data_IF_068795358061
#
_entry.id   IF_068795358061
#
_cell.length_a   1.000
_cell.length_b   1.000
_cell.length_c   1.000
_cell.angle_alpha   90.00
_cell.angle_beta   90.00
_cell.angle_gamma   90.00
#
_symmetry.space_group_name_H-M   'P 1'
#
loop_
_entity.id
_entity.type
_entity.pdbx_description
1 polymer ?
#
# COMPACT_ATOMS: atom_id res chain seq x y z
N UNK A 1 35.81 -19.12 4.62
CA UNK A 1 34.35 -18.82 5.76
C UNK A 1 33.11 -19.35 5.03
N UNK A 2 32.41 -20.08 5.72
CA UNK A 2 31.25 -20.87 5.00
C UNK A 2 30.11 -19.56 4.37
N UNK A 3 29.64 -19.39 3.16
CA UNK A 3 28.10 -18.36 3.24
C UNK A 3 27.02 -18.30 3.88
N UNK A 4 26.64 -17.35 4.35
CA UNK A 4 25.62 -17.56 5.03
C UNK A 4 23.68 -17.95 3.25
N UNK A 5 23.08 -18.85 3.60
CA UNK A 5 22.07 -19.03 2.66
C UNK A 5 20.52 -19.00 3.37
N UNK A 6 19.98 -18.07 2.92
CA UNK A 6 18.60 -18.07 3.74
C UNK A 6 17.69 -19.21 2.57
N UNK A 7 16.86 -19.90 3.53
CA UNK A 7 16.17 -21.40 2.40
C UNK A 7 14.91 -20.78 1.98
N UNK A 8 14.56 -19.74 2.39
CA UNK A 8 13.21 -19.04 2.05
C UNK A 8 13.30 -17.70 1.13
N UNK A 9 15.07 -17.71 0.68
CA UNK A 9 15.20 -16.45 -0.25
C UNK A 9 13.92 -16.30 -1.14
N UNK A 10 13.57 -16.99 -2.00
CA UNK A 10 12.62 -17.36 -2.89
C UNK A 10 11.17 -16.26 -2.78
N UNK A 11 11.02 -17.01 -1.40
CA UNK A 11 9.40 -16.89 -0.76
C UNK A 11 9.45 -14.82 -0.62
N UNK A 12 11.19 -14.82 0.21
CA UNK A 12 10.99 -13.21 0.31
C UNK A 12 10.99 -12.80 -0.19
N UNK A 13 11.62 -12.79 -1.88
CA UNK A 13 11.22 -11.60 -2.76
C UNK A 13 10.11 -11.89 -3.50
N UNK A 14 9.13 -13.31 -3.87
CA UNK A 14 7.99 -12.76 -4.02
C UNK A 14 7.05 -12.15 -2.94
N UNK A 15 7.29 -11.91 -1.95
CA UNK A 15 6.41 -11.15 -0.84
C UNK A 15 7.03 -9.80 -0.98
N UNK A 16 7.90 -9.20 -1.00
CA UNK A 16 8.56 -8.21 -1.63
C UNK A 16 7.92 -7.71 -3.12
N UNK A 17 8.11 -8.40 -4.17
CA UNK A 17 7.21 -8.50 -5.28
C UNK A 17 5.90 -8.22 -5.17
N UNK A 18 5.13 -8.71 -4.06
CA UNK A 18 3.50 -9.04 -3.86
C UNK A 18 3.10 -7.39 -2.90
N UNK A 19 4.10 -6.78 -2.25
CA UNK A 19 4.22 -5.48 -1.64
C UNK A 19 4.42 -4.80 -2.53
N UNK A 20 5.29 -4.61 -3.35
CA UNK A 20 5.47 -3.41 -4.30
C UNK A 20 4.42 -3.65 -5.45
N UNK A 21 3.21 -4.57 -5.39
CA UNK A 21 2.35 -4.85 -6.30
C UNK A 21 1.08 -3.97 -5.94
N UNK A 22 0.88 -4.46 -4.42
CA UNK A 22 -0.23 -4.03 -3.91
C UNK A 22 -0.41 -2.29 -3.71
N UNK A 23 1.25 -1.75 -3.69
CA UNK A 23 1.63 -0.73 -3.50
C UNK A 23 1.33 0.36 -4.58
N UNK A 24 1.19 -0.17 -5.92
CA UNK A 24 0.42 0.39 -6.76
C UNK A 24 -0.46 0.36 -6.98
N UNK A 25 -1.08 -0.90 -7.22
CA UNK A 25 -2.55 -1.22 -6.66
C UNK A 25 -3.53 -0.08 -6.02
N UNK A 26 -2.48 0.10 -4.87
CA UNK A 26 -3.61 1.18 -3.87
C UNK A 26 -3.03 2.82 -4.46
N UNK A 27 -1.83 3.00 -5.28
CA UNK A 27 -1.74 4.33 -5.75
C UNK A 27 -2.34 4.58 -7.18
N UNK A 28 -2.88 3.37 -8.02
CA UNK A 28 -3.94 3.33 -8.67
C UNK A 28 -5.55 3.74 -8.17
N UNK A 29 -5.71 2.99 -7.58
CA UNK A 29 -7.38 3.17 -6.81
C UNK A 29 -7.29 4.61 -5.87
N UNK A 30 -6.24 5.44 -5.42
CA UNK A 30 -6.27 6.72 -4.83
C UNK A 30 -6.48 7.61 -5.75
N UNK A 31 -5.90 7.19 -6.44
CA UNK A 31 -6.09 8.53 -7.86
C UNK A 31 -7.06 8.75 -8.97
N UNK A 32 -7.81 7.30 -8.89
CA UNK A 32 -9.07 7.26 -9.40
C UNK A 32 -10.28 7.48 -8.10
N UNK A 33 -10.26 7.64 -6.98
CA UNK A 33 -10.92 7.80 -5.55
C UNK A 33 -10.73 9.72 -6.17
N UNK A 34 -9.56 10.11 -6.10
CA UNK A 34 -9.70 11.68 -6.17
C UNK A 34 -10.04 12.20 -7.31
N UNK A 35 -9.89 11.39 -8.58
CA UNK A 35 -10.50 11.85 -9.76
C UNK A 35 -11.96 12.03 -9.73
N UNK A 36 -12.99 10.84 -8.82
CA UNK A 36 -14.36 10.72 -8.86
C UNK A 36 -14.59 11.89 -7.88
N UNK A 37 -13.64 11.96 -6.88
CA UNK A 37 -14.21 13.14 -5.53
C UNK A 37 -14.44 14.83 -6.57
N UNK A 38 -13.30 14.99 -7.48
CA UNK A 38 -13.18 16.11 -7.86
C UNK A 38 -14.13 16.30 -9.06
N UNK A 39 -14.86 15.41 -10.03
CA UNK A 39 -15.87 15.20 -10.74
C UNK A 39 -17.27 15.37 -9.76
N UNK A 40 -17.51 14.66 -9.02
CA UNK A 40 -18.46 14.99 -7.97
C UNK A 40 -18.73 16.68 -7.24
N UNK A 41 -17.22 17.24 -6.95
CA UNK A 41 -17.29 18.60 -6.64
C UNK A 41 -17.64 19.55 -8.28
N UNK A 42 -16.92 19.79 -8.71
CA UNK A 42 -17.83 19.87 -9.90
C UNK A 42 -18.59 19.80 -10.84
N UNK A 43 -19.41 18.32 -10.39
CA UNK A 43 -21.04 18.62 -10.68
C UNK A 43 -21.70 19.69 -9.61
N UNK A 44 -21.29 19.07 -8.24
CA UNK A 44 -22.33 19.85 -7.66
C UNK A 44 -22.29 21.46 -7.82
N UNK A 45 -21.41 22.12 -7.99
CA UNK A 45 -21.65 23.19 -8.68
C UNK A 45 -21.98 23.66 -10.07
N UNK A 46 -22.23 22.49 -11.43
CA UNK A 46 -23.14 22.42 -11.95
C UNK A 46 -24.87 22.28 -11.73
N UNK A 47 -24.86 21.60 -10.62
CA UNK A 47 -26.29 21.51 -10.01
C UNK A 47 -26.67 22.76 -9.32
N UNK A 48 -25.80 23.44 -8.18
CA UNK A 48 -25.61 24.95 -7.88
C UNK A 48 -26.38 25.85 -9.39
N UNK A 49 -25.66 26.23 -9.95
CA UNK A 49 -25.51 26.77 -11.12
C UNK A 49 -27.28 26.64 -11.86
N UNK A 50 -27.76 25.03 -11.53
CA UNK A 50 -29.06 25.02 -12.23
C UNK A 50 -30.09 25.65 -11.50
N UNK A 51 -30.03 25.22 -9.81
CA UNK A 51 -30.58 25.56 -8.99
C UNK A 51 -30.82 27.19 -9.33
N UNK A 52 -30.04 28.15 -9.12
CA UNK A 52 -29.65 29.63 -9.43
C UNK A 52 -30.71 29.91 -10.57
N UNK A 53 -30.29 29.19 -11.92
CA UNK A 53 -31.19 29.38 -12.81
C UNK A 53 -32.51 28.71 -12.53
N UNK A 54 -32.85 28.13 -12.04
CA UNK A 54 -34.28 27.46 -11.75
C UNK A 54 -34.99 28.76 -10.89
N UNK A 55 -34.57 29.49 -9.71
CA UNK A 55 -34.95 30.19 -8.85
C UNK A 55 -35.09 32.06 -10.02
N UNK A 56 -34.44 32.03 -10.55
CA UNK A 56 -34.44 33.24 -11.29
C UNK A 56 -35.28 33.46 -12.54
N UNK A 57 -35.49 31.97 -13.17
CA UNK A 57 -36.89 31.64 -14.41
C UNK A 57 -38.24 31.78 -13.52
N UNK A 58 -38.38 31.58 -11.80
CA UNK A 58 -39.29 31.27 -11.44
C UNK A 58 -40.02 33.39 -11.10
N UNK A 59 -38.75 34.28 -11.29
CA UNK A 59 -38.71 35.63 -10.85
C UNK A 59 -39.33 36.26 -12.38
N UNK A 60 -38.17 36.09 -13.02
CA UNK A 60 -38.19 36.47 -14.52
C UNK A 60 -38.37 35.88 -15.56
N UNK A 61 -38.77 34.80 -15.72
CA UNK A 61 -39.06 34.06 -16.97
C UNK A 61 -39.78 32.85 -16.84
N UNK A 62 -41.23 32.66 -16.18
CA UNK A 62 -41.48 31.41 -16.09
C UNK A 62 -42.07 30.39 -17.24
N UNK A 63 -41.86 31.06 -18.49
CA UNK A 63 -41.82 30.07 -19.47
C UNK A 63 -41.11 29.01 -19.72
N UNK A 64 -39.35 29.63 -19.09
CA UNK A 64 -38.45 28.91 -19.12
C UNK A 64 -38.36 27.92 -18.15
N UNK A 65 -39.29 28.05 -16.67
CA UNK A 65 -39.22 27.36 -15.75
C UNK A 65 -39.13 25.97 -15.88
N UNK A 66 -39.73 25.28 -16.39
CA UNK A 66 -39.63 23.85 -17.10
C UNK A 66 -39.03 23.49 -17.54
N UNK A 67 -37.81 23.94 -18.52
CA UNK A 67 -36.35 23.86 -18.59
C UNK A 67 -35.95 23.86 -17.39
N UNK A 68 -35.93 24.67 -17.24
CA UNK A 68 -34.51 24.60 -15.72
C UNK A 68 -35.09 23.50 -14.47
N UNK A 69 -36.03 23.09 -13.82
CA UNK A 69 -36.65 22.09 -13.30
C UNK A 69 -36.03 20.97 -14.30
N UNK A 70 -36.54 20.64 -15.58
CA UNK A 70 -35.95 19.14 -16.11
C UNK A 70 -34.42 19.21 -16.16
N UNK A 71 -33.57 20.30 -16.15
CA UNK A 71 -32.19 20.69 -16.05
C UNK A 71 -31.64 19.82 -14.88
N UNK A 72 -32.15 21.05 -13.53
CA UNK A 72 -31.63 20.95 -11.92
C UNK A 72 -32.48 18.89 -11.73
N UNK A 73 -33.14 18.67 -11.76
CA UNK A 73 -33.64 17.57 -11.69
C UNK A 73 -32.37 15.95 -11.97
N UNK A 74 -31.67 16.49 -13.64
CA UNK A 74 -31.04 15.47 -13.91
C UNK A 74 -29.60 15.80 -13.39
N UNK A 75 -29.33 17.49 -13.20
CA UNK A 75 -27.94 17.33 -12.53
C UNK A 75 -27.72 16.81 -11.25
N UNK A 76 -29.04 16.69 -10.62
CA UNK A 76 -29.13 15.86 -9.06
C UNK A 76 -29.02 14.67 -8.81
N UNK A 77 -29.69 14.01 -10.35
CA UNK A 77 -29.30 12.51 -10.48
C UNK A 77 -28.17 11.49 -10.67
N UNK A 78 -27.34 13.06 -11.80
CA UNK A 78 -25.69 12.48 -11.81
C UNK A 78 -25.26 13.02 -10.91
N UNK A 79 -25.31 14.14 -9.90
CA UNK A 79 -24.50 14.12 -8.99
C UNK A 79 -24.87 12.62 -7.94
N UNK A 80 -25.90 12.35 -7.49
CA UNK A 80 -26.14 11.31 -6.88
C UNK A 80 -25.43 10.09 -7.02
N UNK A 81 -25.54 9.49 -9.05
CA UNK A 81 -24.80 8.85 -9.04
C UNK A 81 -23.39 8.70 -8.57
N UNK A 82 -22.42 10.08 -9.03
CA UNK A 82 -21.01 10.23 -8.54
C UNK A 82 -20.86 10.32 -7.19
N UNK A 83 -22.13 10.78 -6.42
CA UNK A 83 -21.62 9.89 -5.03
C UNK A 83 -21.57 8.91 -4.28
N UNK A 84 -22.80 8.09 -5.06
CA UNK A 84 -22.57 6.30 -5.20
C UNK A 84 -21.03 5.97 -5.66
N UNK A 85 -20.72 6.58 -6.87
CA UNK A 85 -19.38 6.21 -7.00
C UNK A 85 -18.11 6.27 -6.70
N UNK A 86 -18.19 7.28 -5.53
CA UNK A 86 -17.06 7.78 -4.73
C UNK A 86 -17.08 7.08 -3.37
N UNK A 87 -18.47 6.64 -2.68
CA UNK A 87 -18.69 5.51 -1.84
C UNK A 87 -18.45 4.58 -2.09
N UNK A 88 -18.25 3.92 -3.08
CA UNK A 88 -18.36 2.48 -3.74
C UNK A 88 -16.45 2.55 -3.75
N UNK A 89 -16.12 3.60 -4.37
CA UNK A 89 -14.24 3.54 -4.75
C UNK A 89 -14.01 3.19 -3.22
N UNK A 90 -14.30 4.29 -2.42
CA UNK A 90 -14.04 4.48 -1.12
C UNK A 90 -13.92 3.11 -0.47
N UNK A 91 -14.74 2.23 -0.57
CA UNK A 91 -14.92 0.88 -0.15
C UNK A 91 -13.58 -0.03 -0.50
N UNK A 92 -13.54 0.51 -2.06
CA UNK A 92 -12.37 -0.24 -2.59
C UNK A 92 -10.63 0.33 -1.88
N UNK A 93 -10.41 1.75 -1.98
CA UNK A 93 -9.25 1.56 -1.42
C UNK A 93 -9.35 1.13 -0.13
N UNK A 94 -10.01 1.26 0.86
CA UNK A 94 -10.02 0.43 1.98
C UNK A 94 -9.70 -0.70 2.28
N UNK A 95 -10.18 -1.18 0.92
CA UNK A 95 -10.10 -2.88 1.06
C UNK A 95 -8.78 -3.28 0.24
N UNK A 96 -7.84 -2.46 -0.66
CA UNK A 96 -6.97 -2.36 -0.72
C UNK A 96 -6.00 -1.83 0.35
N UNK A 97 -6.05 -1.21 0.85
CA UNK A 97 -5.24 -1.48 2.56
C UNK A 97 -5.09 -1.99 3.06
N UNK A 98 -6.10 -2.57 3.00
CA UNK A 98 -5.72 -4.18 4.19
C UNK A 98 -4.90 -5.10 3.69
N UNK A 99 -5.29 -5.45 1.89
CA UNK A 99 -4.41 -6.02 1.35
C UNK A 99 -2.71 -5.31 1.51
N UNK A 100 -2.49 -4.58 1.29
CA UNK A 100 -1.00 -4.10 1.70
C UNK A 100 -0.65 -4.06 2.91
N UNK A 101 -1.52 -4.44 3.78
CA UNK A 101 -1.21 -4.44 5.39
C UNK A 101 -0.59 -6.03 5.07
N UNK A 102 -1.35 -6.94 4.68
CA UNK A 102 -1.38 -8.19 4.75
C UNK A 102 0.29 -8.69 4.29
N UNK A 103 0.41 -8.09 2.95
CA UNK A 103 1.39 -7.93 2.04
C UNK A 103 2.68 -7.50 2.80
N UNK A 104 2.57 -6.18 3.54
CA UNK A 104 3.64 -5.75 4.17
C UNK A 104 3.78 -6.74 5.55
N UNK A 105 3.27 -7.03 6.24
CA UNK A 105 3.52 -8.44 7.49
C UNK A 105 3.88 -9.35 6.95
N UNK A 106 3.90 -9.83 5.99
CA UNK A 106 4.28 -11.28 5.80
C UNK A 106 5.69 -11.10 4.97
N UNK A 107 6.02 -9.66 4.53
CA UNK A 107 7.04 -9.38 4.01
C UNK A 107 8.30 -9.57 5.69
N UNK A 108 7.41 -8.37 6.12
CA UNK A 108 8.58 -8.71 7.39
C UNK A 108 8.73 -9.72 8.23
N UNK A 109 7.81 -10.69 8.45
CA UNK A 109 7.89 -11.97 9.04
C UNK A 109 9.18 -12.50 8.30
N UNK A 110 9.19 -12.81 7.00
CA UNK A 110 10.04 -13.23 6.53
C UNK A 110 11.46 -12.58 6.37
N UNK A 111 11.81 -11.50 6.50
CA UNK A 111 13.27 -10.36 6.40
C UNK A 111 13.63 -11.10 8.23
N UNK A 112 12.62 -10.38 9.26
CA UNK A 112 13.07 -11.07 10.84
C UNK A 112 13.28 -12.37 11.01
N UNK A 113 12.88 -13.31 9.98
CA UNK A 113 13.03 -14.80 10.23
C UNK A 113 14.46 -14.74 9.28
N UNK A 114 14.76 -14.18 8.59
CA UNK A 114 16.22 -14.03 7.78
C UNK A 114 17.53 -13.62 8.51
N UNK A 115 16.88 -12.49 9.25
CA UNK A 115 18.06 -11.44 10.29
C UNK A 115 18.16 -12.51 11.47
N UNK A 116 17.16 -13.23 11.69
CA UNK A 116 17.62 -14.37 12.82
C UNK A 116 18.25 -15.28 12.72
N UNK A 117 17.98 -16.02 12.08
CA UNK A 117 18.88 -17.25 11.32
C UNK A 117 20.60 -16.75 10.72
N UNK A 118 20.43 -15.46 10.42
CA UNK A 118 21.98 -15.18 10.39
C UNK A 118 22.67 -14.61 11.28
N UNK A 119 21.93 -14.45 12.22
CA UNK A 119 22.69 -13.90 13.44
C UNK A 119 23.32 -15.21 14.29
N UNK A 120 22.19 -16.49 14.40
CA UNK A 120 22.55 -17.89 14.56
C UNK A 120 23.99 -18.28 13.76
N UNK A 121 23.90 -18.15 12.40
CA UNK A 121 24.75 -18.77 11.52
C UNK A 121 26.04 -17.79 11.56
N UNK A 122 26.11 -16.33 12.49
CA UNK A 122 27.16 -15.44 12.57
C UNK A 122 27.70 -16.12 13.61
N UNK A 123 27.00 -16.59 14.69
CA UNK A 123 27.70 -17.08 15.98
C UNK A 123 28.05 -18.60 15.97
N UNK A 124 27.57 -19.53 15.40
CA UNK A 124 28.42 -20.76 15.15
C UNK A 124 29.20 -20.35 13.70
N UNK A 125 29.78 -18.99 13.14
CA UNK A 125 31.26 -19.14 12.43
C UNK A 125 31.87 -18.47 13.35
N UNK A 126 31.69 -17.73 14.16
CA UNK A 126 32.48 -16.72 15.63
C UNK A 126 33.20 -18.25 16.40
N UNK A 127 32.25 -18.99 16.84
CA UNK A 127 32.68 -20.21 17.48
C UNK A 127 33.79 -21.29 17.41
N UNK A 128 33.77 -21.68 15.81
CA UNK A 128 34.40 -22.34 15.22
C UNK A 128 35.73 -21.82 14.84
N UNK A 129 36.16 -19.96 14.43
CA UNK A 129 37.05 -19.62 14.22
C UNK A 129 37.45 -19.66 16.21
N UNK A 130 36.94 -19.75 16.77
CA UNK A 130 37.38 -19.23 18.04
C UNK A 130 38.00 -20.92 18.33
N UNK A 131 37.16 -21.90 18.37
CA UNK A 131 37.86 -22.82 18.20
C UNK A 131 39.21 -23.39 17.73
N UNK A 132 39.58 -22.84 16.26
CA UNK A 132 40.21 -23.21 15.98
C UNK A 132 41.38 -22.36 16.30
N UNK A 133 41.69 -21.52 16.96
CA UNK A 133 42.34 -20.81 16.94
C UNK A 133 42.83 -20.97 18.89
N UNK A 134 41.97 -21.51 19.20
CA UNK A 134 41.99 -22.06 20.48
C UNK A 134 43.16 -23.25 20.54
N UNK A 135 42.66 -24.42 19.13
CA UNK A 135 43.35 -25.66 19.19
C UNK A 135 44.49 -25.55 18.85
N UNK A 136 44.92 -24.12 17.74
CA UNK A 136 46.28 -23.51 17.56
C UNK A 136 47.35 -23.37 18.72
N UNK A 137 46.33 -22.25 19.62
CA UNK A 137 47.11 -22.11 21.26
C UNK A 137 47.91 -23.30 21.29
N UNK A 138 47.25 -24.09 21.86
CA UNK A 138 47.48 -25.21 22.74
C UNK A 138 48.34 -26.01 21.96
N UNK A 139 48.46 -26.26 20.83
CA UNK A 139 49.44 -26.96 20.33
C UNK A 139 50.81 -25.61 20.14
N UNK A 140 50.74 -24.81 20.14
CA UNK A 140 51.70 -24.13 20.18
C UNK A 140 52.47 -24.06 21.36
N UNK A 141 51.86 -24.14 22.39
CA UNK A 141 51.64 -24.28 24.25
C UNK A 141 52.65 -25.12 24.45
N UNK A 142 52.22 -26.19 23.65
CA UNK A 142 52.33 -27.66 23.85
C UNK A 142 53.61 -27.91 22.73
N UNK A 143 54.11 -27.28 22.10
CA UNK A 143 55.09 -27.30 21.59
C UNK A 143 56.15 -26.38 22.66
N UNK A 144 56.10 -25.71 23.00
CA UNK A 144 56.93 -24.96 23.72
C UNK A 144 57.33 -25.24 25.37
N UNK A 145 56.42 -26.37 25.62
CA UNK A 145 56.99 -27.04 26.96
C UNK A 145 57.58 -28.45 26.59
N UNK A 146 57.29 -28.84 25.79
CA UNK A 146 58.61 -30.24 25.41
C UNK A 146 59.82 -29.91 24.38
N UNK A 147 60.56 -28.54 24.49
CA UNK A 147 61.81 -28.13 24.43
C UNK A 147 62.13 -27.59 25.58
#
# INVERSE_FOLDING_TARGET
MAKFRFRLEAALRLAERSLEEQQRLLAEEIQKHLSLQKACQDQERVWQFALQGQEEACRTSPQDLGLWQSFTQKQIELLRYLAEEVAQQEKVVTQQRQRLLEAHQDTEKLKKLKEKQRAVFNLKEQRREQAVLDEAGQIMFGRRSSL
#
